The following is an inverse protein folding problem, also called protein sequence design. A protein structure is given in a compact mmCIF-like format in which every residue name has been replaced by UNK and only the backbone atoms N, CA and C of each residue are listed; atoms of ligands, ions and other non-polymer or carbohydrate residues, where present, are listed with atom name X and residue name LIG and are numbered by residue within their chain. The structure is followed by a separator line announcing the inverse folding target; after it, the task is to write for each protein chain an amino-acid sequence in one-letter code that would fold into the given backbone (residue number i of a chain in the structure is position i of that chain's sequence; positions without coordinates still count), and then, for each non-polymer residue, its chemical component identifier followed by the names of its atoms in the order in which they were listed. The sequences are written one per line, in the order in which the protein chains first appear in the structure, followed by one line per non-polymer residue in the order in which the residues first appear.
data_IF_499300114084
#
_entry.id   IF_499300114084
#
_cell.length_a   1.000
_cell.length_b   1.000
_cell.length_c   1.000
_cell.angle_alpha   90.00
_cell.angle_beta   90.00
_cell.angle_gamma   90.00
#
_symmetry.space_group_name_H-M   'P 1'
#
loop_
_entity.id
_entity.type
_entity.pdbx_description
1 polymer ?
#
# COMPACT_ATOMS: atom_id res chain seq x y z
N UNK A 1 21.48 13.32 -10.67
CA UNK A 1 20.77 12.29 -11.26
C UNK A 1 19.54 12.47 -11.04
N UNK A 2 18.71 12.35 -12.11
CA UNK A 2 17.28 12.62 -11.99
C UNK A 2 16.76 11.52 -11.37
N UNK A 3 16.30 10.77 -10.13
CA UNK A 3 15.36 9.85 -9.51
C UNK A 3 14.38 9.78 -10.61
N UNK A 4 14.68 8.78 -10.80
CA UNK A 4 13.69 8.11 -12.12
C UNK A 4 11.73 8.03 -11.85
N UNK A 5 11.89 7.64 -10.46
CA UNK A 5 10.65 7.80 -9.24
C UNK A 5 11.14 8.93 -8.54
N UNK A 6 10.03 9.47 -8.50
CA UNK A 6 10.06 10.99 -7.04
C UNK A 6 9.63 10.22 -5.87
N UNK A 7 10.64 11.21 -4.84
CA UNK A 7 10.46 10.77 -3.30
C UNK A 7 9.83 11.98 -2.84
N UNK A 8 8.57 11.37 -1.77
CA UNK A 8 8.32 12.10 -1.02
C UNK A 8 7.98 11.63 0.42
N UNK A 9 7.52 12.81 1.34
CA UNK A 9 7.13 12.20 2.75
C UNK A 9 6.15 12.01 2.87
N UNK A 10 5.47 11.11 3.64
CA UNK A 10 4.15 10.58 3.89
C UNK A 10 3.15 11.84 4.29
N UNK A 11 3.72 13.03 5.16
CA UNK A 11 3.32 14.32 5.22
C UNK A 11 3.23 15.14 4.24
N UNK A 12 4.01 14.94 3.01
CA UNK A 12 3.24 15.89 1.80
C UNK A 12 2.89 14.90 0.70
N UNK A 13 2.62 13.60 0.70
CA UNK A 13 1.76 12.52 0.10
C UNK A 13 0.42 13.11 0.84
N UNK A 14 -0.03 13.24 2.49
CA UNK A 14 -1.02 13.46 2.42
C UNK A 14 -1.55 15.03 2.11
N UNK A 15 -1.06 15.95 1.45
CA UNK A 15 -1.28 16.77 1.35
C UNK A 15 -1.56 17.45 -0.24
N UNK A 16 -1.58 16.38 -0.93
CA UNK A 16 -1.94 16.39 -2.37
C UNK A 16 -3.80 16.14 -2.57
N UNK A 17 -3.99 17.33 -3.26
CA UNK A 17 -5.38 16.80 -3.61
C UNK A 17 -5.84 15.74 -4.53
N UNK A 18 -6.69 15.85 -4.66
CA UNK A 18 -7.43 14.67 -5.67
C UNK A 18 -7.33 14.23 -6.90
N UNK A 19 -7.49 15.92 -7.45
CA UNK A 19 -6.67 16.24 -9.34
C UNK A 19 -5.23 16.27 -9.19
N UNK A 20 -4.37 16.97 -8.02
CA UNK A 20 -2.85 16.25 -8.13
C UNK A 20 -2.01 14.76 -8.24
N UNK A 21 -3.05 14.19 -7.51
CA UNK A 21 -2.78 12.55 -7.14
C UNK A 21 -3.23 11.85 -8.88
N UNK A 22 -4.21 12.29 -9.57
CA UNK A 22 -4.66 11.77 -10.72
C UNK A 22 -3.55 12.07 -11.66
N UNK A 23 -3.01 13.23 -11.57
CA UNK A 23 -1.99 13.02 -12.34
C UNK A 23 -0.01 12.87 -12.16
N UNK A 24 -0.17 12.52 -11.55
CA UNK A 24 0.88 11.80 -10.93
C UNK A 24 1.01 10.40 -11.11
N UNK A 25 2.25 9.88 -11.85
CA UNK A 25 2.13 8.63 -12.48
C UNK A 25 2.38 7.86 -11.56
N UNK A 26 3.52 8.01 -10.79
CA UNK A 26 4.10 7.26 -9.76
C UNK A 26 4.93 8.35 -8.95
N UNK A 27 5.19 7.38 -7.59
CA UNK A 27 5.76 8.08 -6.68
C UNK A 27 6.30 7.14 -5.28
N UNK A 28 7.40 7.22 -4.70
CA UNK A 28 8.03 6.77 -3.37
C UNK A 28 7.86 7.40 -2.25
N UNK A 29 6.86 6.75 -1.35
CA UNK A 29 6.34 7.37 -0.11
C UNK A 29 7.22 7.26 1.12
N UNK A 30 8.13 8.06 1.89
CA UNK A 30 9.16 8.05 2.98
C UNK A 30 7.74 8.17 4.33
N UNK A 31 8.71 7.71 5.53
CA UNK A 31 8.45 8.14 6.81
C UNK A 31 9.53 8.10 7.43
N UNK A 32 9.72 8.97 8.33
CA UNK A 32 11.10 9.20 9.20
C UNK A 32 12.51 8.90 8.50
N UNK A 33 12.58 8.61 7.46
CA UNK A 33 14.12 8.24 6.52
C UNK A 33 13.82 6.62 6.34
N UNK A 34 12.52 6.00 6.35
CA UNK A 34 12.24 4.60 5.77
C UNK A 34 11.36 4.45 4.89
N UNK A 35 11.37 4.20 3.56
CA UNK A 35 10.72 3.58 2.66
C UNK A 35 9.11 2.80 3.51
N UNK A 36 8.38 3.68 3.08
CA UNK A 36 7.03 2.57 3.40
C UNK A 36 6.07 2.26 2.28
N UNK A 37 5.92 2.47 0.90
CA UNK A 37 5.19 1.89 0.16
C UNK A 37 5.87 2.68 -1.41
N UNK A 38 5.30 2.36 -2.58
CA UNK A 38 5.12 2.94 -4.12
C UNK A 38 3.39 3.22 -4.26
N UNK A 39 3.72 4.61 -4.35
CA UNK A 39 2.25 4.97 -5.12
C UNK A 39 2.32 5.01 -6.64
N UNK A 40 1.40 3.97 -7.22
CA UNK A 40 1.32 3.59 -8.69
C UNK A 40 -0.42 4.31 -8.67
N UNK A 41 -0.65 5.64 -9.86
CA UNK A 41 -1.61 5.72 -10.25
C UNK A 41 -2.14 4.61 -11.09
N UNK A 42 -3.08 4.04 -10.68
CA UNK A 42 -4.41 3.02 -11.34
C UNK A 42 -4.63 3.44 -12.74
N UNK A 43 -5.17 4.60 -12.60
CA UNK A 43 -6.21 5.55 -14.07
C UNK A 43 -5.31 6.16 -15.03
N UNK A 44 -3.94 5.77 -15.23
CA UNK A 44 -2.97 6.13 -16.81
C UNK A 44 -3.02 4.61 -17.31
N UNK A 45 -3.36 4.36 -18.73
CA UNK A 45 -3.57 3.12 -19.04
C UNK A 45 -1.57 2.89 -18.47
N UNK A 46 -0.62 2.60 -18.79
CA UNK A 46 0.76 2.39 -18.78
C UNK A 46 0.73 2.06 -17.29
N UNK A 47 0.16 2.71 -16.45
CA UNK A 47 0.37 2.45 -15.02
C UNK A 47 -0.77 1.47 -14.32
N UNK A 48 -1.86 1.47 -14.66
CA UNK A 48 -2.99 0.56 -14.76
C UNK A 48 -2.73 -0.91 -14.66
N UNK A 49 -1.95 -1.37 -16.45
CA UNK A 49 -1.56 -2.66 -16.08
C UNK A 49 -0.29 -2.99 -15.20
N UNK A 50 0.58 -2.15 -14.26
CA UNK A 50 1.58 -2.39 -13.86
C UNK A 50 0.51 -2.58 -12.49
N UNK A 51 -0.51 -2.01 -11.90
CA UNK A 51 -1.32 -1.93 -10.86
C UNK A 51 -1.55 -3.34 -11.15
N UNK A 52 -1.97 -4.04 -11.66
CA UNK A 52 -3.34 -5.42 -11.89
C UNK A 52 -2.00 -6.41 -11.51
N UNK A 53 -0.99 -6.04 -12.27
CA UNK A 53 -0.32 -7.26 -11.97
C UNK A 53 0.48 -7.01 -10.30
N UNK A 54 0.51 -5.77 -9.97
CA UNK A 54 0.92 -5.88 -8.88
C UNK A 54 0.00 -6.40 -7.29
N UNK A 55 -1.27 -6.29 -8.12
CA UNK A 55 -2.66 -6.30 -7.17
C UNK A 55 -2.25 -8.28 -7.37
N UNK A 56 -2.23 -8.91 -7.95
CA UNK A 56 -2.18 -10.23 -8.24
C UNK A 56 -1.01 -10.67 -7.58
N UNK A 57 0.17 -10.05 -7.72
CA UNK A 57 1.37 -10.76 -6.58
C UNK A 57 0.91 -10.61 -5.38
N UNK A 58 0.11 -8.90 -4.89
CA UNK A 58 -0.03 -9.20 -3.60
C UNK A 58 -0.56 -9.96 -2.96
N UNK A 59 -1.76 -10.50 -3.36
CA UNK A 59 -2.57 -11.25 -3.08
C UNK A 59 -1.77 -13.20 -2.63
N UNK A 60 -1.34 -13.23 -3.39
CA UNK A 60 -0.59 -14.58 -3.89
C UNK A 60 0.63 -14.21 -2.09
N UNK A 61 1.56 -13.28 -1.67
CA UNK A 61 2.39 -12.28 -1.08
C UNK A 61 1.54 -13.01 0.70
N UNK A 62 0.59 -12.36 0.46
CA UNK A 62 -0.31 -12.14 1.51
C UNK A 62 -0.61 -13.38 2.07
N UNK A 63 -0.87 -14.59 1.39
CA UNK A 63 -0.84 -16.05 1.23
C UNK A 63 -0.06 -16.85 2.42
N UNK A 64 1.20 -16.29 1.80
CA UNK A 64 2.60 -16.90 2.21
C UNK A 64 3.90 -16.50 3.45
N UNK A 65 3.45 -16.33 4.54
CA UNK A 65 4.34 -15.44 5.44
C UNK A 65 3.81 -14.26 5.67
N UNK A 66 2.31 -13.51 5.45
CA UNK A 66 2.22 -12.02 5.75
C UNK A 66 1.60 -12.66 7.45
N UNK A 67 1.31 -11.03 7.70
CA UNK A 67 0.40 -11.02 9.05
C UNK A 67 -0.98 -10.20 7.89
N UNK A 68 -2.48 -10.66 9.08
CA UNK A 68 -3.33 -9.37 8.51
C UNK A 68 -3.01 -8.17 9.38
N UNK A 69 -3.55 -7.14 9.13
CA UNK A 69 -3.73 -6.03 9.77
C UNK A 69 -4.41 -6.11 10.94
N UNK A 70 -4.86 -6.94 11.54
CA UNK A 70 -5.48 -7.52 12.85
C UNK A 70 -4.61 -8.07 13.62
N UNK A 71 -3.86 -8.90 12.81
CA UNK A 71 -2.40 -9.32 13.58
C UNK A 71 -1.52 -8.27 13.98
N UNK A 72 -1.03 -7.23 13.28
CA UNK A 72 -0.64 -6.66 13.71
C UNK A 72 -1.22 -5.40 14.45
N UNK A 73 -2.34 -5.24 14.23
CA UNK A 73 -2.89 -4.27 15.47
C UNK A 73 -2.95 -4.64 16.67
N UNK A 74 -3.21 -6.15 16.92
CA UNK A 74 -3.03 -6.79 18.02
C UNK A 74 -4.24 -6.92 18.52
N UNK A 75 -5.70 -7.04 17.26
CA UNK A 75 -6.96 -7.04 17.83
C UNK A 75 -6.95 -8.65 18.15
N UNK A 76 -7.36 -8.84 19.54
CA UNK A 76 -8.34 -10.48 20.06
C UNK A 76 -8.68 -10.56 19.12
N UNK A 77 -8.68 -11.97 18.31
CA UNK A 77 -10.04 -12.54 17.84
C UNK A 77 -10.59 -13.33 19.49
N UNK A 78 -11.25 -12.89 19.47
CA UNK A 78 -12.21 -13.45 20.53
C UNK A 78 -13.06 -14.48 19.91
N UNK A 79 -12.20 -15.76 20.46
CA UNK A 79 -12.47 -17.13 20.12
C UNK A 79 -14.00 -17.54 21.33
N UNK A 80 -14.66 -17.29 20.38
CA UNK A 80 -16.31 -17.86 21.18
C UNK A 80 -16.44 -19.28 21.50
N UNK A 81 -15.40 -19.51 22.33
CA UNK A 81 -15.87 -20.75 22.59
C UNK A 81 -17.18 -21.13 23.70
N UNK A 82 -18.03 -21.48 22.07
CA UNK A 82 -19.37 -21.98 22.29
C UNK A 82 -19.24 -23.21 23.28
N UNK A 83 -19.10 -23.17 24.69
CA UNK A 83 -19.59 -24.35 25.44
C UNK A 83 -20.74 -26.07 24.84
N UNK A 84 -19.69 -26.79 25.04
CA UNK A 84 -20.22 -28.06 24.91
C UNK A 84 -21.19 -27.67 26.07
N UNK A 85 -22.38 -28.14 25.76
CA UNK A 85 -23.88 -28.42 26.41
C UNK A 85 -24.46 -29.95 25.50
#
# INVERSE_FOLDING_TARGET
MATLIPNITITEFRKLKVTQMKELNSCEVYSDGEYLFTFINGNHEATGNIRDNVEQWASTSNTVGGRTFKDIMGEEVLETENAVV
#
